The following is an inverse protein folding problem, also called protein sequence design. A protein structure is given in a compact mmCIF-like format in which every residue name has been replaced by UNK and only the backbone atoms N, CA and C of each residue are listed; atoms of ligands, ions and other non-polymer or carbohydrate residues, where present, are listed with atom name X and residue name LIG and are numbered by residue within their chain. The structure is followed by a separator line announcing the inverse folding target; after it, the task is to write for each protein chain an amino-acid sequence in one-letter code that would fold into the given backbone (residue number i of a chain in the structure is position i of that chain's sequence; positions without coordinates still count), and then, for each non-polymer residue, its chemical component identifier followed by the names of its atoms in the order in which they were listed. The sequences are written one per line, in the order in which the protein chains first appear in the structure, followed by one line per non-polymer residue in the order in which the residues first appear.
data_IF_227616574423
#
_entry.id   IF_227616574423
#
_cell.length_a   1.000
_cell.length_b   1.000
_cell.length_c   1.000
_cell.angle_alpha   90.00
_cell.angle_beta   90.00
_cell.angle_gamma   90.00
#
_symmetry.space_group_name_H-M   'P 1'
#
loop_
_entity.id
_entity.type
_entity.pdbx_description
1 polymer ?
#
# COMPACT_ATOMS: atom_id res chain seq x y z
N UNK A 1 19.94 1.81 19.41
CA UNK A 1 18.91 1.01 20.44
C UNK A 1 18.11 0.06 19.17
N UNK A 2 17.73 -1.14 19.80
CA UNK A 2 17.04 -1.79 18.75
C UNK A 2 15.67 -1.59 18.85
N UNK A 3 14.83 -0.89 17.74
CA UNK A 3 13.51 -0.57 17.67
C UNK A 3 12.60 -1.89 17.74
N UNK A 4 11.93 -2.56 18.62
CA UNK A 4 11.10 -3.09 18.42
C UNK A 4 9.76 -2.14 18.29
N UNK A 5 9.25 -2.47 16.82
CA UNK A 5 7.92 -1.59 16.44
C UNK A 5 7.03 -1.70 16.99
N UNK A 6 6.99 -1.60 18.11
CA UNK A 6 5.86 -2.35 19.03
C UNK A 6 5.39 -4.00 19.22
N UNK A 7 6.71 -4.77 18.75
CA UNK A 7 6.38 -6.24 18.99
C UNK A 7 7.16 -6.65 20.24
N UNK A 8 7.38 -7.76 20.72
CA UNK A 8 8.50 -8.46 22.00
C UNK A 8 9.51 -8.53 20.51
N UNK A 9 10.72 -8.57 21.50
CA UNK A 9 12.33 -8.38 20.81
C UNK A 9 12.38 -10.00 20.19
N UNK A 10 13.27 -10.86 19.16
CA UNK A 10 13.43 -11.30 19.01
C UNK A 10 13.49 -13.01 20.12
N UNK A 11 14.18 -12.36 20.61
CA UNK A 11 14.83 -13.30 22.04
C UNK A 11 13.25 -13.87 22.75
N UNK A 12 12.27 -12.56 23.32
CA UNK A 12 11.07 -12.78 23.66
C UNK A 12 9.79 -13.90 23.26
N UNK A 13 10.50 -13.91 22.10
CA UNK A 13 9.26 -14.70 20.82
C UNK A 13 9.98 -15.69 21.20
N UNK A 14 11.53 -15.93 20.94
CA UNK A 14 11.21 -17.60 20.96
C UNK A 14 11.71 -18.22 22.46
N UNK A 15 11.45 -17.57 23.43
CA UNK A 15 11.00 -17.80 25.24
C UNK A 15 9.42 -18.12 25.18
N UNK A 16 8.94 -17.69 24.27
CA UNK A 16 7.39 -17.78 24.42
C UNK A 16 7.15 -19.14 23.56
N UNK A 17 8.06 -19.27 22.49
CA UNK A 17 8.01 -20.83 21.59
C UNK A 17 8.47 -21.75 22.21
N UNK A 18 9.94 -21.96 23.06
CA UNK A 18 10.36 -22.45 23.54
C UNK A 18 9.51 -23.30 24.45
N UNK A 19 8.79 -22.24 25.36
CA UNK A 19 7.68 -22.73 26.53
C UNK A 19 6.47 -23.17 26.16
N UNK A 20 6.16 -23.10 24.76
CA UNK A 20 4.77 -23.49 24.18
C UNK A 20 3.54 -22.51 24.64
N UNK A 21 3.85 -21.39 25.20
CA UNK A 21 2.79 -19.82 25.68
C UNK A 21 2.96 -19.25 24.34
N UNK A 22 1.93 -18.96 24.04
CA UNK A 22 1.63 -17.98 23.60
C UNK A 22 2.02 -16.26 24.12
N UNK A 23 1.94 -15.24 22.85
CA UNK A 23 2.66 -13.73 23.45
C UNK A 23 1.30 -13.25 24.31
N UNK A 24 1.32 -12.69 24.89
CA UNK A 24 0.94 -12.19 26.24
C UNK A 24 0.61 -10.99 25.38
N UNK A 25 -0.97 -10.67 25.24
CA UNK A 25 -1.36 -9.35 24.62
C UNK A 25 -0.69 -7.96 25.32
N UNK A 26 -0.57 -7.95 26.31
CA UNK A 26 0.49 -6.85 27.09
C UNK A 26 1.51 -6.56 26.70
N UNK A 27 2.41 -7.73 26.05
CA UNK A 27 3.46 -7.52 25.75
C UNK A 27 3.55 -6.39 24.22
N UNK A 28 2.21 -7.00 23.39
CA UNK A 28 1.80 -6.06 22.21
C UNK A 28 1.67 -4.65 22.39
N UNK A 29 1.96 -4.03 21.41
CA UNK A 29 1.80 -2.26 21.73
C UNK A 29 0.44 -2.58 21.37
N UNK A 30 -0.02 -1.52 21.37
CA UNK A 30 -1.91 -1.13 21.50
C UNK A 30 -2.04 -0.99 19.38
N UNK A 31 -0.57 -0.27 19.19
CA UNK A 31 -0.99 -0.07 17.40
C UNK A 31 -1.11 -1.13 16.72
N UNK A 32 -0.43 -2.20 16.92
CA UNK A 32 -0.71 -4.10 16.54
C UNK A 32 -2.14 -4.45 17.00
N UNK A 33 -2.51 -3.87 18.10
CA UNK A 33 -3.61 -4.67 18.62
C UNK A 33 -4.78 -4.01 17.89
N UNK A 34 -4.97 -3.38 16.78
CA UNK A 34 -5.71 -3.19 15.97
C UNK A 34 -6.02 -3.90 14.76
N UNK A 35 -4.86 -5.07 13.95
CA UNK A 35 -5.00 -6.06 13.35
C UNK A 35 -5.74 -6.71 14.04
N UNK A 36 -6.96 -6.94 14.02
CA UNK A 36 -8.11 -7.72 14.11
C UNK A 36 -7.76 -9.31 12.98
N UNK A 37 -7.60 -10.43 13.66
CA UNK A 37 -7.83 -11.13 12.46
C UNK A 37 -9.04 -12.29 12.35
N UNK A 38 -9.99 -11.94 12.89
CA UNK A 38 -11.36 -12.34 12.47
C UNK A 38 -11.61 -11.55 11.07
N UNK A 39 -11.68 -12.77 10.54
CA UNK A 39 -12.19 -12.89 8.99
C UNK A 39 -13.07 -11.74 8.80
N UNK A 40 -12.90 -10.54 8.27
CA UNK A 40 -13.53 -9.88 7.92
C UNK A 40 -14.94 -9.86 7.49
N UNK A 41 -15.87 -10.00 8.89
CA UNK A 41 -17.61 -10.34 8.26
C UNK A 41 -17.51 -9.22 7.16
N UNK A 42 -17.91 -9.06 5.91
CA UNK A 42 -18.46 -8.43 4.79
C UNK A 42 -20.25 -8.43 5.81
N UNK A 43 -19.82 -7.88 6.60
CA UNK A 43 -21.34 -7.00 6.76
C UNK A 43 -21.15 -5.81 6.24
N UNK A 44 -22.04 -5.94 5.35
CA UNK A 44 -22.09 -4.96 4.25
C UNK A 44 -22.41 -3.76 5.26
N UNK A 45 -21.59 -3.25 5.93
CA UNK A 45 -21.38 -1.51 5.47
C UNK A 45 -20.91 -1.61 4.48
N UNK A 46 -21.90 -1.62 3.07
CA UNK A 46 -21.93 -1.24 2.22
C UNK A 46 -21.14 0.62 2.19
N UNK A 47 -20.09 0.64 2.36
CA UNK A 47 -20.07 2.14 1.97
C UNK A 47 -19.93 2.25 0.66
N UNK A 48 -21.08 3.18 0.22
CA UNK A 48 -21.43 3.59 -0.96
C UNK A 48 -19.93 3.47 -2.22
N UNK A 49 -19.75 2.74 -2.69
CA UNK A 49 -18.46 2.38 -3.48
C UNK A 49 -18.96 3.08 -5.12
N UNK A 50 -20.29 4.03 -4.99
CA UNK A 50 -20.36 4.46 -6.29
C UNK A 50 -19.54 5.86 -6.11
N UNK A 51 -18.87 5.99 -7.36
CA UNK A 51 -18.17 7.00 -7.52
C UNK A 51 -19.01 8.45 -8.00
N UNK A 52 -20.75 8.35 -8.04
CA UNK A 52 -21.10 9.39 -9.04
C UNK A 52 -21.21 10.61 -8.86
N UNK A 53 -21.02 10.70 -7.15
CA UNK A 53 -20.83 12.26 -6.36
C UNK A 53 -20.00 12.86 -6.61
N UNK A 54 -18.72 11.89 -6.93
CA UNK A 54 -17.51 12.48 -7.00
C UNK A 54 -17.32 13.02 -8.56
N UNK A 55 -18.01 12.09 -9.36
CA UNK A 55 -18.00 12.49 -11.02
C UNK A 55 -18.98 13.78 -11.62
N UNK A 56 -19.87 13.75 -10.39
CA UNK A 56 -21.30 15.25 -10.50
C UNK A 56 -20.20 16.29 -10.03
N UNK A 57 -19.30 16.38 -8.61
CA UNK A 57 -18.29 17.47 -8.36
C UNK A 57 -17.52 17.60 -9.72
N UNK A 58 -17.17 16.63 -10.26
CA UNK A 58 -15.86 16.83 -11.64
C UNK A 58 -16.18 17.63 -12.59
N UNK A 59 -17.21 16.82 -13.27
CA UNK A 59 -18.26 17.64 -14.09
C UNK A 59 -18.30 19.31 -13.78
N UNK A 60 -18.99 19.59 -12.57
CA UNK A 60 -19.61 20.78 -12.22
C UNK A 60 -18.66 21.64 -12.30
N UNK A 61 -17.30 21.14 -11.47
CA UNK A 61 -16.23 22.36 -11.37
C UNK A 61 -15.68 22.41 -13.07
N UNK A 62 -15.47 21.38 -14.09
CA UNK A 62 -14.99 21.73 -15.39
C UNK A 62 -15.87 22.56 -16.06
N UNK A 63 -17.19 22.73 -16.00
CA UNK A 63 -17.98 24.14 -16.48
C UNK A 63 -18.11 24.98 -15.76
N UNK A 64 -17.53 25.44 -14.70
CA UNK A 64 -17.33 26.12 -14.00
C UNK A 64 -15.99 27.05 -14.28
N UNK A 65 -14.71 25.95 -14.91
CA UNK A 65 -13.59 26.25 -14.91
C UNK A 65 -13.04 27.08 -16.23
N UNK A 66 -12.09 28.20 -16.00
CA UNK A 66 -11.95 28.81 -17.40
C UNK A 66 -10.84 27.58 -18.26
N UNK A 67 -10.44 28.03 -19.44
CA UNK A 67 -9.77 26.87 -20.83
C UNK A 67 -8.38 26.43 -20.21
N UNK A 68 -7.69 27.13 -18.79
CA UNK A 68 -6.33 26.34 -18.40
C UNK A 68 -6.55 25.48 -17.65
N UNK A 69 -8.08 25.36 -16.70
CA UNK A 69 -8.75 24.52 -16.03
C UNK A 69 -8.80 23.88 -15.92
N UNK A 70 -9.88 23.57 -17.45
CA UNK A 70 -10.27 22.65 -18.16
C UNK A 70 -9.34 21.37 -19.02
N UNK A 71 -8.45 22.20 -19.48
CA UNK A 71 -7.44 21.39 -19.86
C UNK A 71 -6.49 20.41 -18.79
N UNK A 72 -6.98 21.20 -17.53
CA UNK A 72 -5.56 20.84 -16.50
C UNK A 72 -6.03 19.03 -16.05
N UNK A 73 -7.90 19.27 -15.86
CA UNK A 73 -8.67 18.56 -15.36
C UNK A 73 -9.15 17.33 -16.00
N UNK A 74 -8.84 18.15 -17.49
CA UNK A 74 -8.69 17.08 -18.89
C UNK A 74 -7.55 15.68 -18.39
N UNK A 75 -6.28 16.35 -18.47
CA UNK A 75 -4.88 15.96 -18.23
C UNK A 75 -5.04 14.98 -16.84
N UNK A 76 -5.87 15.51 -15.60
CA UNK A 76 -6.11 14.94 -14.76
C UNK A 76 -6.87 13.56 -14.78
N UNK A 77 -7.88 13.82 -15.18
CA UNK A 77 -8.95 12.61 -15.69
C UNK A 77 -7.96 11.73 -16.66
N UNK A 78 -7.01 11.96 -17.68
CA UNK A 78 -6.77 11.29 -18.74
C UNK A 78 -5.39 10.27 -17.27
N UNK A 79 -5.02 10.75 -16.79
CA UNK A 79 -3.83 10.22 -15.77
C UNK A 79 -4.70 9.08 -14.68
N UNK A 80 -5.97 9.52 -14.24
CA UNK A 80 -6.89 8.66 -13.90
C UNK A 80 -7.50 7.28 -14.29
N UNK A 81 -8.02 7.48 -15.40
CA UNK A 81 -8.17 6.43 -16.02
C UNK A 81 -7.62 5.58 -17.14
N UNK A 82 -6.38 6.06 -17.22
CA UNK A 82 -5.21 5.21 -18.20
C UNK A 82 -4.03 5.63 -17.56
N UNK A 83 -3.65 4.47 -16.65
CA UNK A 83 -2.47 4.53 -16.01
C UNK A 83 -1.12 4.44 -17.01
N UNK A 84 -1.30 4.30 -18.34
CA UNK A 84 -0.41 3.83 -18.98
C UNK A 84 -0.02 5.12 -20.06
N UNK A 85 -0.46 6.04 -19.83
CA UNK A 85 -0.49 7.80 -19.86
C UNK A 85 0.08 8.39 -18.86
N UNK A 86 -0.01 7.66 -17.31
CA UNK A 86 1.34 7.98 -15.99
C UNK A 86 2.80 7.68 -16.74
N UNK A 87 3.49 9.00 -16.23
CA UNK A 87 4.90 9.05 -16.73
C UNK A 87 5.64 7.65 -15.26
N UNK A 88 4.56 6.53 -14.91
CA UNK A 88 4.78 5.11 -14.01
C UNK A 88 4.86 4.40 -14.86
N UNK A 89 5.75 4.15 -16.23
CA UNK A 89 6.17 3.27 -16.57
C UNK A 89 7.47 2.90 -16.16
N UNK A 90 7.30 1.41 -15.69
CA UNK A 90 8.59 1.36 -15.11
C UNK A 90 9.75 1.07 -16.38
N UNK A 91 11.36 1.56 -16.10
CA UNK A 91 12.17 2.21 -16.83
C UNK A 91 12.60 0.78 -17.87
N UNK A 92 12.47 1.13 -19.35
CA UNK A 92 12.33 -0.12 -20.21
C UNK A 92 13.42 -1.24 -19.82
N UNK A 93 14.67 -0.58 -19.07
CA UNK A 93 15.98 -1.64 -18.55
C UNK A 93 15.90 -0.82 -17.08
N UNK A 94 16.18 -2.16 -16.53
CA UNK A 94 16.65 -2.17 -15.12
C UNK A 94 17.69 -1.39 -15.05
N UNK A 95 17.77 -0.60 -14.39
CA UNK A 95 18.78 0.83 -14.19
C UNK A 95 19.17 -0.27 -13.11
N UNK A 96 20.72 -0.25 -13.36
CA UNK A 96 21.52 -0.60 -11.96
C UNK A 96 21.72 0.57 -11.22
N UNK A 97 20.41 0.55 -10.44
CA UNK A 97 20.76 1.41 -9.00
C UNK A 97 21.84 0.65 -8.20
N UNK A 98 22.41 2.11 -7.48
CA UNK A 98 23.89 2.16 -6.70
C UNK A 98 23.22 0.80 -5.45
N UNK A 99 22.40 -0.16 -5.65
CA UNK A 99 22.23 -1.01 -4.34
C UNK A 99 23.37 -2.03 -3.92
N UNK A 100 22.82 -2.36 -3.42
CA UNK A 100 24.39 -3.99 -2.87
C UNK A 100 24.36 -5.07 -4.20
N UNK A 101 25.33 -4.95 -3.98
CA UNK A 101 25.51 -6.36 -5.15
C UNK A 101 24.85 -7.65 -4.85
N UNK A 102 24.20 -8.07 -5.56
CA UNK A 102 23.16 -9.49 -5.88
C UNK A 102 24.48 -10.19 -6.30
N UNK A 103 25.37 -11.15 -5.49
CA UNK A 103 25.64 -12.44 -5.82
C UNK A 103 24.86 -13.42 -6.05
N UNK A 104 24.22 -13.51 -6.58
CA UNK A 104 23.43 -15.08 -6.85
C UNK A 104 23.73 -15.49 -8.14
N UNK A 105 25.04 -16.84 -8.20
CA UNK A 105 25.01 -17.53 -8.79
C UNK A 105 23.52 -18.59 -10.13
N UNK A 106 23.99 -17.77 -11.12
CA UNK A 106 23.26 -19.05 -12.33
C UNK A 106 23.68 -19.50 -12.71
N UNK A 107 23.00 -20.89 -12.04
CA UNK A 107 23.64 -22.16 -12.42
C UNK A 107 22.38 -22.27 -14.12
N UNK A 108 22.60 -22.35 -14.94
CA UNK A 108 22.77 -22.78 -16.19
C UNK A 108 22.27 -24.38 -16.20
N UNK A 109 21.92 -25.04 -16.17
CA UNK A 109 21.49 -26.60 -16.46
C UNK A 109 20.84 -26.26 -18.09
N UNK A 110 21.72 -27.13 -18.71
CA UNK A 110 21.59 -27.70 -20.04
C UNK A 110 19.79 -28.20 -20.39
#
# INVERSE_FOLDING_TARGET
MRSTHGLPCAHKIAEHVSCAQPIPILDINPHWMKLNLQKHQEGEASFEMSIDTEMSCIWTRFHMSDQAGKLTLKRKLRELGDPATTFLIPPPQKVKTKGRPFEGNFINSA
#
